data_IF_205433598333
#
_entry.id   IF_205433598333
#
_cell.length_a   1.000
_cell.length_b   1.000
_cell.length_c   1.000
_cell.angle_alpha   90.00
_cell.angle_beta   90.00
_cell.angle_gamma   90.00
#
_symmetry.space_group_name_H-M   'P 1'
#
loop_
_entity.id
_entity.type
_entity.pdbx_description
1 polymer ?
#
# COMPACT_ATOMS: atom_id res chain seq x y z
N UNK A 1 -26.79 -15.14 8.37
CA UNK A 1 -26.37 -13.91 7.35
C UNK A 1 -26.12 -12.37 7.99
N UNK A 2 -25.87 -12.36 7.12
CA UNK A 2 -24.43 -10.55 7.43
C UNK A 2 -25.95 -9.71 7.36
N UNK A 3 -25.63 -8.56 8.41
CA UNK A 3 -26.65 -7.86 8.89
C UNK A 3 -27.48 -6.86 7.87
N UNK A 4 -26.34 -6.64 6.49
CA UNK A 4 -26.86 -5.86 5.17
C UNK A 4 -26.49 -6.93 4.25
N UNK A 5 -26.92 -6.50 2.66
CA UNK A 5 -26.65 -7.18 1.75
C UNK A 5 -24.90 -6.83 1.47
N UNK A 6 -23.91 -7.07 1.27
CA UNK A 6 -22.86 -7.00 0.66
C UNK A 6 -22.48 -5.80 0.12
N UNK A 7 -23.34 -5.45 -0.75
CA UNK A 7 -23.13 -4.21 -1.90
C UNK A 7 -23.54 -2.96 -1.32
N UNK A 8 -24.46 -3.02 0.07
CA UNK A 8 -24.80 -1.85 0.41
C UNK A 8 -24.00 -1.92 1.77
N UNK A 9 -23.50 -2.81 2.37
CA UNK A 9 -21.94 -2.90 3.19
C UNK A 9 -21.41 -1.89 2.76
N UNK A 10 -20.71 -2.59 1.41
CA UNK A 10 -19.37 -2.00 1.08
C UNK A 10 -19.83 -0.08 0.70
N UNK A 11 -20.82 0.34 -0.10
CA UNK A 11 -20.91 1.43 -0.27
C UNK A 11 -21.30 2.54 1.05
N UNK A 12 -22.04 1.48 2.35
CA UNK A 12 -21.97 2.08 3.67
C UNK A 12 -20.29 2.52 4.11
N UNK A 13 -19.51 1.94 4.02
CA UNK A 13 -18.53 1.92 4.33
C UNK A 13 -17.41 2.68 3.86
N UNK A 14 -18.00 2.50 2.17
CA UNK A 14 -16.95 3.55 1.54
C UNK A 14 -17.23 5.06 1.73
N UNK A 15 -18.86 5.37 2.13
CA UNK A 15 -19.32 6.86 2.30
C UNK A 15 -18.61 6.91 3.84
N UNK A 16 -18.51 6.21 4.61
CA UNK A 16 -17.43 6.17 6.02
C UNK A 16 -16.53 6.69 5.52
N UNK A 17 -16.03 5.67 4.20
CA UNK A 17 -14.80 6.35 4.57
C UNK A 17 -14.48 8.11 4.09
N UNK A 18 -15.12 8.35 3.08
CA UNK A 18 -15.31 9.75 2.47
C UNK A 18 -15.39 10.56 3.70
N UNK A 19 -16.18 10.13 4.52
CA UNK A 19 -16.65 11.04 5.53
C UNK A 19 -15.12 11.72 7.15
N UNK A 20 -14.34 10.22 7.19
CA UNK A 20 -13.36 10.51 7.75
C UNK A 20 -12.01 10.72 7.12
N UNK A 21 -11.80 10.89 5.65
CA UNK A 21 -10.83 11.93 4.62
C UNK A 21 -11.56 12.93 4.82
N UNK A 22 -12.84 13.44 4.78
CA UNK A 22 -12.94 14.68 4.84
C UNK A 22 -12.57 15.33 6.33
N UNK A 23 -12.90 14.80 7.46
CA UNK A 23 -12.84 15.23 8.25
C UNK A 23 -11.54 15.36 9.33
N UNK A 24 -10.72 14.90 8.01
CA UNK A 24 -8.85 15.15 8.45
C UNK A 24 -8.75 14.08 9.79
N UNK A 25 -9.13 12.85 9.37
CA UNK A 25 -8.86 12.10 10.47
C UNK A 25 -7.41 11.51 9.77
N UNK A 26 -6.81 11.12 11.04
CA UNK A 26 -5.34 10.34 10.80
C UNK A 26 -5.16 9.12 9.55
N UNK A 27 -4.79 9.34 8.44
CA UNK A 27 -5.07 8.36 7.44
C UNK A 27 -5.27 6.98 7.79
N UNK A 28 -4.01 6.35 8.71
CA UNK A 28 -4.03 5.08 8.89
C UNK A 28 -4.70 4.65 9.37
N UNK A 29 -5.18 5.67 10.61
CA UNK A 29 -6.71 5.39 11.77
C UNK A 29 -7.68 5.00 10.72
N UNK A 30 -8.35 5.99 9.51
CA UNK A 30 -9.15 5.78 8.95
C UNK A 30 -9.31 4.22 7.77
N UNK A 31 -7.94 4.09 7.27
CA UNK A 31 -7.87 2.61 7.04
C UNK A 31 -8.19 1.58 7.45
N UNK A 32 -7.51 1.55 8.64
CA UNK A 32 -8.06 0.33 9.25
C UNK A 32 -9.64 0.46 9.79
N UNK A 33 -10.13 1.48 10.09
CA UNK A 33 -11.25 1.69 10.72
C UNK A 33 -12.54 0.82 9.46
N UNK A 34 -12.22 1.72 8.39
CA UNK A 34 -13.51 1.46 7.71
C UNK A 34 -13.42 -0.25 7.28
N UNK A 35 -12.15 -0.60 6.80
CA UNK A 35 -12.55 -2.56 6.79
C UNK A 35 -13.35 -3.26 8.29
N UNK A 36 -13.19 -2.56 9.11
CA UNK A 36 -13.36 -3.31 10.31
C UNK A 36 -14.80 -3.40 10.62
N UNK A 37 -15.51 -1.40 10.05
CA UNK A 37 -16.97 -1.14 10.31
C UNK A 37 -17.03 -2.21 9.19
N UNK A 38 -16.88 -2.52 7.62
CA UNK A 38 -17.23 -2.80 6.69
C UNK A 38 -17.38 -4.08 7.24
N UNK A 39 -16.54 -5.13 7.62
CA UNK A 39 -16.51 -6.42 8.23
C UNK A 39 -17.55 -6.87 9.07
N UNK A 40 -17.55 -5.67 10.21
CA UNK A 40 -19.24 -6.09 11.20
C UNK A 40 -20.41 -6.21 9.92
N UNK A 41 -20.56 -5.51 9.03
CA UNK A 41 -21.54 -5.03 8.27
C UNK A 41 -22.14 -5.80 7.37
N UNK A 42 -20.90 -6.87 6.60
CA UNK A 42 -20.82 -7.50 6.18
C UNK A 42 -21.25 -8.71 6.62
N UNK A 43 -20.42 -9.02 7.32
CA UNK A 43 -20.57 -10.74 8.10
C UNK A 43 -20.59 -10.63 9.33
N UNK A 44 -21.04 -12.24 9.55
CA UNK A 44 -21.29 -12.65 10.94
C UNK A 44 -20.29 -12.39 11.52
N UNK A 45 -19.81 -12.11 13.05
CA UNK A 45 -18.66 -12.15 13.86
C UNK A 45 -18.14 -13.31 13.83
N UNK A 46 -18.64 -14.62 13.71
CA UNK A 46 -17.73 -15.73 13.82
C UNK A 46 -17.16 -16.32 12.64
N UNK A 47 -17.21 -15.36 11.22
CA UNK A 47 -16.98 -15.83 10.07
C UNK A 47 -15.29 -14.54 9.98
N UNK A 48 -15.59 -13.86 10.56
CA UNK A 48 -14.60 -12.68 10.43
C UNK A 48 -13.26 -13.68 10.62
N UNK A 49 -13.12 -14.16 11.89
CA UNK A 49 -11.37 -14.62 12.36
C UNK A 49 -11.35 -16.06 11.04
N UNK A 50 -11.99 -16.69 10.74
CA UNK A 50 -12.15 -17.60 9.39
C UNK A 50 -11.57 -16.94 8.39
N UNK A 51 -12.20 -16.07 7.73
CA UNK A 51 -11.53 -15.19 6.70
C UNK A 51 -10.62 -14.62 6.89
N UNK A 52 -10.14 -13.82 8.03
CA UNK A 52 -8.62 -13.27 8.06
C UNK A 52 -7.44 -14.44 8.16
N UNK A 53 -7.71 -15.73 8.75
CA UNK A 53 -6.90 -16.56 8.65
C UNK A 53 -7.08 -17.35 7.05
N UNK A 54 -7.99 -17.00 6.55
CA UNK A 54 -7.76 -17.49 4.74
C UNK A 54 -7.09 -16.75 4.02
N UNK A 55 -7.58 -15.45 4.61
CA UNK A 55 -6.35 -14.35 3.61
C UNK A 55 -4.83 -13.99 3.79
N UNK A 56 -4.17 -14.76 5.02
CA UNK A 56 -3.16 -15.08 5.30
C UNK A 56 -2.23 -16.06 5.38
N UNK A 57 -3.66 -17.26 5.23
CA UNK A 57 -2.86 -18.66 4.78
C UNK A 57 -1.65 -18.29 3.40
N UNK A 58 -0.80 -19.04 3.97
CA UNK A 58 0.05 -19.30 2.95
C UNK A 58 0.00 -19.70 1.93
N UNK A 59 -0.89 -21.14 2.05
CA UNK A 59 -1.12 -22.55 1.32
C UNK A 59 -2.31 -22.35 0.58
N UNK A 60 -3.09 -20.82 0.32
CA UNK A 60 -3.94 -20.49 -0.31
C UNK A 60 -3.23 -19.36 -1.19
N UNK A 61 -3.08 -19.24 -2.44
CA UNK A 61 -2.60 -18.40 -3.49
C UNK A 61 -3.33 -17.41 -3.88
N UNK A 62 -4.35 -16.74 -2.82
CA UNK A 62 -5.18 -15.61 -2.52
C UNK A 62 -3.80 -14.97 -1.22
N UNK A 63 -3.93 -16.02 -0.39
CA UNK A 63 -2.99 -15.53 1.01
C UNK A 63 -1.48 -15.33 0.56
N UNK A 64 -0.66 -16.10 -0.46
CA UNK A 64 0.43 -15.93 -0.89
C UNK A 64 0.33 -14.83 -1.70
N UNK A 65 -0.38 -14.17 -2.80
CA UNK A 65 -0.32 -12.61 -3.06
C UNK A 65 -0.62 -11.76 -2.26
N UNK A 66 -1.24 -11.86 -0.97
CA UNK A 66 -1.49 -10.71 -0.27
C UNK A 66 -0.29 -11.16 0.63
N UNK A 67 0.28 -11.91 1.09
CA UNK A 67 1.82 -11.91 1.82
C UNK A 67 2.76 -10.96 1.26
N UNK A 68 3.11 -11.58 -0.38
CA UNK A 68 3.78 -10.63 -1.10
C UNK A 68 3.73 -9.47 -1.20
N UNK A 69 2.56 -8.87 -1.41
CA UNK A 69 2.14 -7.45 -1.31
C UNK A 69 2.34 -6.53 -0.44
N UNK A 70 1.94 -7.08 0.86
CA UNK A 70 2.19 -6.51 2.02
C UNK A 70 3.54 -6.73 2.39
N UNK A 71 4.64 -7.47 1.96
CA UNK A 71 5.49 -7.33 2.27
C UNK A 71 6.59 -6.61 1.40
N UNK A 72 6.11 -6.96 0.18
CA UNK A 72 6.75 -5.37 -1.19
C UNK A 72 6.41 -4.28 -0.55
N UNK A 73 5.42 -3.71 -0.15
CA UNK A 73 5.23 -2.77 0.04
C UNK A 73 6.04 -2.32 1.52
N UNK A 74 6.06 -3.31 2.55
CA UNK A 74 6.62 -3.12 3.98
C UNK A 74 8.07 -2.57 3.61
N UNK A 75 8.63 -4.13 2.84
CA UNK A 75 9.96 -3.45 2.06
C UNK A 75 10.42 -2.48 1.65
N UNK A 76 9.68 -1.79 0.85
CA UNK A 76 9.71 -0.73 -0.27
C UNK A 76 9.85 0.46 1.08
N UNK A 77 8.90 0.73 1.61
CA UNK A 77 8.48 1.74 2.90
C UNK A 77 9.58 1.66 3.62
N UNK A 78 10.63 0.56 4.20
CA UNK A 78 11.33 0.87 5.16
C UNK A 78 13.01 0.94 4.30
N UNK A 79 13.25 0.07 3.49
CA UNK A 79 14.55 0.92 2.43
C UNK A 79 13.67 2.46 2.09
N UNK A 80 13.08 3.07 1.76
CA UNK A 80 12.60 4.42 1.45
C UNK A 80 12.91 5.03 2.97
N UNK A 81 12.86 4.59 4.24
CA UNK A 81 12.56 4.96 5.39
C UNK A 81 14.70 5.02 5.76
N UNK A 82 15.45 3.86 5.63
CA UNK A 82 16.45 3.74 5.63
C UNK A 82 17.17 4.99 4.94
N UNK A 83 16.98 4.93 3.14
CA UNK A 83 17.74 5.51 2.14
C UNK A 83 17.69 7.41 2.64
N UNK A 84 16.36 7.79 3.75
CA UNK A 84 16.00 9.08 3.83
C UNK A 84 17.33 9.19 4.81
N UNK A 85 17.29 8.39 6.12
CA UNK A 85 18.27 8.53 7.02
C UNK A 85 20.06 8.98 6.47
N UNK A 86 20.23 7.72 5.43
CA UNK A 86 21.19 7.66 4.79
C UNK A 86 21.82 8.84 4.28
N UNK A 87 20.95 9.27 3.81
CA UNK A 87 21.04 10.35 2.43
C UNK A 87 22.01 10.04 1.42
N UNK A 88 21.91 8.33 1.49
CA UNK A 88 22.55 8.08 0.13
C UNK A 88 21.84 8.28 -1.02
N UNK A 89 20.72 8.66 -0.84
CA UNK A 89 19.88 9.12 -2.47
C UNK A 89 20.34 10.51 -2.74
N UNK A 90 21.09 11.57 -2.10
CA UNK A 90 21.24 12.89 -2.12
C UNK A 90 22.90 12.39 -2.59
N UNK A 91 23.65 11.83 -2.32
CA UNK A 91 24.58 11.65 -3.09
C UNK A 91 24.95 10.69 -4.68
N UNK A 92 23.86 9.86 -4.52
CA UNK A 92 23.73 9.37 -6.03
C UNK A 92 22.79 9.87 -7.17
N UNK A 93 21.97 10.87 -6.37
CA UNK A 93 21.37 11.90 -7.05
C UNK A 93 22.26 12.91 -7.80
N UNK A 94 22.90 13.81 -7.38
CA UNK A 94 24.39 14.51 -7.16
C UNK A 94 25.48 13.59 -8.42
N UNK A 95 25.82 12.20 -7.48
CA UNK A 95 26.57 11.74 -8.89
C UNK A 95 25.35 11.39 -10.26
N UNK A 96 24.53 11.27 -10.45
CA UNK A 96 24.03 10.85 -11.41
C UNK A 96 23.77 12.09 -11.82
N UNK A 97 23.56 13.60 -11.68
CA UNK A 97 23.64 14.53 -12.07
C UNK A 97 25.09 15.27 -12.97
N UNK A 98 26.00 14.96 -11.85
CA UNK A 98 27.36 15.14 -12.72
C UNK A 98 27.11 14.10 -13.33
N UNK A 99 26.89 12.71 -14.00
CA UNK A 99 27.45 12.25 -14.72
C UNK A 99 25.98 12.72 -16.10
N UNK A 100 25.05 12.91 -15.89
CA UNK A 100 24.09 13.99 -17.19
C UNK A 100 25.30 15.05 -16.86
N UNK A 101 25.90 15.86 -16.34
CA UNK A 101 26.16 17.01 -16.55
C UNK A 101 27.57 17.03 -17.14
N UNK A 102 27.72 15.56 -17.69
CA UNK A 102 29.51 15.48 -18.78
C UNK A 102 28.96 14.84 -19.75
N UNK A 103 29.24 16.48 -21.00
CA UNK A 103 28.14 16.26 -22.05
C UNK A 103 29.13 14.94 -22.90
N UNK A 104 30.50 14.62 -22.78
CA UNK A 104 30.84 13.64 -23.19
C UNK A 104 30.43 11.84 -22.74
N UNK A 105 29.70 11.92 -22.02
CA UNK A 105 28.88 10.70 -21.79
C UNK A 105 28.01 10.61 -22.02
N UNK A 106 26.82 11.88 -22.72
CA UNK A 106 25.72 12.35 -23.04
C UNK A 106 26.00 11.97 -24.34
N UNK A 107 26.82 12.15 -24.93
CA UNK A 107 27.51 12.01 -26.56
C UNK A 107 27.87 10.69 -26.83
N UNK A 108 28.27 9.52 -25.94
CA UNK A 108 28.22 8.31 -25.94
C UNK A 108 27.33 7.56 -26.11
N UNK A 109 25.74 7.85 -25.43
CA UNK A 109 24.75 7.45 -25.19
C UNK A 109 23.88 8.00 -26.20
N UNK A 110 23.64 9.42 -26.98
CA UNK A 110 23.13 9.22 -28.02
C UNK A 110 23.98 8.74 -29.04
N UNK A 111 23.62 7.76 -29.69
CA UNK A 111 23.48 7.13 -31.25
C UNK A 111 23.61 8.18 -32.21
N UNK A 112 24.98 8.52 -32.86
CA UNK A 112 25.25 9.31 -33.87
C UNK A 112 23.25 9.60 -34.95
N UNK A 113 22.83 10.58 -34.35
CA UNK A 113 21.70 11.47 -35.41
C UNK A 113 22.29 12.94 -35.97
#
# INVERSE_FOLDING_TARGET
>A
MGMLDPLLSMLISFCLLGVMLYKRVKLGIALIVTPIVLALLALNWSDIPELLYATVDPFKQDGLLALLVILATFSSSWFSYLYKETREVVVFSEGLSNIIRRPKLILFFLPAI
#
